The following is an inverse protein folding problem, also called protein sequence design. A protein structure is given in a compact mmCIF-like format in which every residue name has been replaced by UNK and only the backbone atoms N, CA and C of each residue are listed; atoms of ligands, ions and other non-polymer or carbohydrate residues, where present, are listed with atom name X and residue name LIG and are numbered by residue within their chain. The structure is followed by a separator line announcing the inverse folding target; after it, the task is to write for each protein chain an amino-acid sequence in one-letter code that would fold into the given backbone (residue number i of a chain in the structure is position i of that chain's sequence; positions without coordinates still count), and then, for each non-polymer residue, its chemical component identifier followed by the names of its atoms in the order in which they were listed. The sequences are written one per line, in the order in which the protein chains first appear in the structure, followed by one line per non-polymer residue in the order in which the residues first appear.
data_IF_833405155382
#
_entry.id   IF_833405155382
#
_cell.length_a   1.000
_cell.length_b   1.000
_cell.length_c   1.000
_cell.angle_alpha   90.00
_cell.angle_beta   90.00
_cell.angle_gamma   90.00
#
_symmetry.space_group_name_H-M   'P 1'
#
loop_
_entity.id
_entity.type
_entity.pdbx_description
1 polymer ?
#
# COMPACT_ATOMS: atom_id res chain seq x y z
N UNK A 1 20.64 2.30 -16.24
CA UNK A 1 20.90 2.85 -15.17
C UNK A 1 19.51 4.12 -15.36
N UNK A 2 19.83 5.02 -15.61
CA UNK A 2 18.98 6.53 -15.71
C UNK A 2 17.71 6.29 -16.59
N UNK A 3 17.43 5.72 -17.58
CA UNK A 3 15.72 5.18 -18.07
C UNK A 3 15.20 4.42 -16.86
N UNK A 4 15.34 3.26 -16.49
CA UNK A 4 14.73 2.33 -15.69
C UNK A 4 14.61 3.00 -14.03
N UNK A 5 15.35 3.96 -13.78
CA UNK A 5 14.82 5.15 -12.60
C UNK A 5 13.89 6.38 -13.22
N UNK A 6 13.56 6.20 -14.42
CA UNK A 6 12.73 7.38 -14.84
C UNK A 6 11.41 6.71 -14.99
N UNK A 7 11.28 5.27 -15.10
CA UNK A 7 10.00 4.95 -15.22
C UNK A 7 9.73 4.32 -14.01
N UNK A 8 10.58 4.02 -12.76
CA UNK A 8 10.21 3.88 -11.74
C UNK A 8 9.73 4.70 -10.80
N UNK A 9 10.19 6.10 -11.08
CA UNK A 9 9.83 7.73 -10.62
C UNK A 9 8.24 8.01 -11.12
N UNK A 10 8.13 7.39 -12.11
CA UNK A 10 6.57 7.96 -13.01
C UNK A 10 5.71 7.04 -12.48
N UNK A 11 5.96 5.80 -12.39
CA UNK A 11 4.98 5.09 -11.60
C UNK A 11 4.44 5.05 -10.21
N UNK A 12 5.69 5.29 -9.43
CA UNK A 12 5.22 5.79 -8.17
C UNK A 12 4.49 7.16 -8.08
N UNK A 13 4.47 7.99 -9.11
CA UNK A 13 3.78 9.17 -9.24
C UNK A 13 1.94 8.61 -9.79
N UNK A 14 2.10 7.78 -10.22
CA UNK A 14 0.64 6.92 -10.98
C UNK A 14 0.41 6.37 -9.40
N UNK A 15 0.80 5.74 -8.69
CA UNK A 15 0.27 5.15 -7.69
C UNK A 15 0.00 5.84 -6.70
N UNK A 16 0.58 7.02 -6.17
CA UNK A 16 -0.16 8.31 -6.09
C UNK A 16 -1.31 8.91 -6.30
N UNK A 17 -1.27 9.15 -7.62
CA UNK A 17 -2.69 9.96 -8.00
C UNK A 17 -3.95 9.15 -7.47
N UNK A 18 -4.03 7.72 -7.28
CA UNK A 18 -5.47 7.31 -6.65
C UNK A 18 -5.73 7.98 -5.51
N UNK A 19 -5.03 8.19 -4.39
CA UNK A 19 -5.01 8.47 -2.97
C UNK A 19 -5.53 9.40 -2.83
N UNK A 20 -5.00 10.37 -3.77
CA UNK A 20 -4.39 11.83 -3.98
C UNK A 20 -6.46 12.16 -4.72
N UNK A 21 -6.44 11.32 -5.52
CA UNK A 21 -7.87 11.43 -5.85
C UNK A 21 -9.02 11.26 -5.07
N UNK A 22 -9.11 10.45 -4.71
CA UNK A 22 -10.07 9.73 -3.38
C UNK A 22 -10.16 10.59 -2.05
N UNK A 23 -8.51 11.08 -1.83
CA UNK A 23 -8.32 12.35 -1.04
C UNK A 23 -9.16 13.49 -1.13
N UNK A 24 -9.03 14.06 -2.64
CA UNK A 24 -9.60 15.17 -3.25
C UNK A 24 -11.49 14.99 -2.96
N UNK A 25 -12.05 13.93 -3.46
CA UNK A 25 -13.06 13.81 -3.50
C UNK A 25 -14.08 14.09 -2.15
N UNK A 26 -13.14 13.22 -0.80
CA UNK A 26 -13.40 13.16 0.25
C UNK A 26 -13.68 14.58 0.90
N UNK A 27 -12.43 15.03 0.29
CA UNK A 27 -12.32 16.83 1.10
C UNK A 27 -13.34 17.65 0.35
N UNK A 28 -13.73 17.51 -1.22
CA UNK A 28 -14.57 18.23 -1.87
C UNK A 28 -16.02 17.78 -1.54
N UNK A 29 -16.47 16.60 -1.50
CA UNK A 29 -17.41 16.11 -0.64
C UNK A 29 -18.13 16.96 0.83
N UNK A 30 -17.12 16.91 1.54
CA UNK A 30 -16.98 17.58 2.75
C UNK A 30 -17.42 19.20 2.64
N UNK A 31 -16.73 19.62 1.72
CA UNK A 31 -16.84 21.31 1.81
C UNK A 31 -17.99 21.32 0.91
N UNK A 32 -18.67 20.76 0.08
CA UNK A 32 -19.85 21.15 -0.78
C UNK A 32 -21.27 20.39 0.07
N UNK A 33 -21.26 19.73 1.37
CA UNK A 33 -22.33 18.47 1.73
C UNK A 33 -22.71 19.76 3.17
N UNK A 34 -21.76 21.06 3.03
CA UNK A 34 -22.25 21.84 4.10
C UNK A 34 -22.64 21.59 5.58
N UNK A 35 -22.77 21.71 7.41
CA UNK A 35 -22.86 21.36 8.29
C UNK A 35 -24.21 20.73 8.32
N UNK A 36 -23.80 19.21 9.19
CA UNK A 36 -25.18 18.42 9.05
C UNK A 36 -26.29 18.76 9.73
N UNK A 37 -26.79 18.15 9.19
CA UNK A 37 -28.78 19.13 9.79
C UNK A 37 -29.10 18.07 11.08
N UNK A 38 -28.58 18.85 12.24
CA UNK A 38 -28.41 18.80 13.58
C UNK A 38 -30.35 18.63 13.90
N UNK A 39 -31.32 18.80 13.29
CA UNK A 39 -32.92 18.82 13.90
C UNK A 39 -33.08 17.40 13.69
N UNK A 40 -32.36 17.08 13.37
CA UNK A 40 -33.15 15.07 12.99
C UNK A 40 -32.84 14.26 14.63
N UNK A 41 -33.33 13.49 14.83
CA UNK A 41 -33.84 12.47 15.80
C UNK A 41 -32.58 11.65 15.77
N UNK A 42 -31.76 11.94 15.04
CA UNK A 42 -30.52 10.87 14.97
C UNK A 42 -28.99 11.56 14.92
N UNK A 43 -28.98 13.12 15.16
CA UNK A 43 -28.50 14.14 15.45
C UNK A 43 -27.09 13.49 16.29
N UNK A 44 -27.12 12.88 17.46
CA UNK A 44 -26.36 12.50 18.29
C UNK A 44 -25.36 11.81 17.70
N UNK A 45 -25.44 11.07 16.95
CA UNK A 45 -24.18 9.79 16.24
C UNK A 45 -23.49 10.79 15.24
N UNK A 46 -24.25 11.54 14.71
CA UNK A 46 -23.62 12.56 13.63
C UNK A 46 -21.79 12.46 14.02
N UNK A 47 -21.26 13.50 15.24
CA UNK A 47 -20.02 13.83 15.80
C UNK A 47 -19.27 12.31 15.42
N UNK A 48 -19.77 10.88 15.98
CA UNK A 48 -18.84 9.72 15.60
C UNK A 48 -19.03 9.11 14.64
N UNK A 49 -19.84 9.28 13.63
CA UNK A 49 -19.70 8.86 12.24
C UNK A 49 -19.05 9.66 11.64
N UNK A 50 -18.85 11.18 11.82
CA UNK A 50 -17.70 11.82 10.80
C UNK A 50 -16.42 11.69 11.50
N UNK A 51 -16.21 11.40 12.59
CA UNK A 51 -14.90 10.96 13.08
C UNK A 51 -14.30 9.96 12.20
N UNK A 52 -15.25 8.25 12.38
CA UNK A 52 -14.95 7.58 12.31
C UNK A 52 -15.01 7.39 10.50
N UNK A 53 -15.30 8.50 9.86
CA UNK A 53 -15.37 8.55 8.57
C UNK A 53 -14.24 9.27 8.07
N UNK A 54 -13.57 9.93 8.84
CA UNK A 54 -12.44 10.63 8.55
C UNK A 54 -10.99 9.51 9.30
N UNK A 55 -11.13 8.45 9.71
CA UNK A 55 -10.35 7.25 10.21
C UNK A 55 -10.51 6.03 9.11
N UNK A 56 -11.48 6.24 8.97
CA UNK A 56 -11.20 5.14 7.32
C UNK A 56 -11.00 5.39 6.05
N UNK A 57 -11.14 7.39 5.69
CA UNK A 57 -10.50 7.37 4.80
C UNK A 57 -9.04 7.91 5.12
N UNK A 58 -8.50 7.76 6.18
CA UNK A 58 -7.18 7.85 6.55
C UNK A 58 -6.66 6.50 6.38
N UNK A 59 -7.43 5.53 7.26
CA UNK A 59 -6.77 3.89 6.79
C UNK A 59 -6.85 3.64 5.31
N UNK A 60 -7.90 3.89 4.51
CA UNK A 60 -7.80 3.55 3.44
C UNK A 60 -6.64 4.11 2.56
N UNK A 61 -5.90 5.68 2.81
CA UNK A 61 -5.38 6.14 2.06
C UNK A 61 -4.00 5.49 2.46
N UNK A 62 -3.93 5.39 3.55
CA UNK A 62 -2.37 4.48 3.94
C UNK A 62 -2.29 3.29 3.32
N UNK A 63 -3.22 2.50 2.86
CA UNK A 63 -3.07 1.65 2.56
C UNK A 63 -2.71 1.22 1.26
N UNK A 64 -3.71 2.26 0.69
CA UNK A 64 -3.60 2.44 -1.04
C UNK A 64 -2.08 2.93 -1.32
N UNK A 65 -1.61 3.46 -0.50
CA UNK A 65 -0.32 4.16 -0.82
C UNK A 65 0.73 2.54 -0.16
N UNK A 66 0.90 2.43 0.44
CA UNK A 66 1.47 1.15 1.09
C UNK A 66 1.42 0.03 0.14
N UNK A 67 0.26 -0.64 -0.33
CA UNK A 67 0.44 -1.81 -1.13
C UNK A 67 0.82 -0.81 -2.39
N UNK A 68 0.72 0.25 -3.03
CA UNK A 68 0.63 0.34 -4.61
C UNK A 68 2.51 0.54 -4.13
N UNK A 69 3.17 1.25 -3.66
CA UNK A 69 4.53 1.64 -3.26
C UNK A 69 5.25 -0.13 -2.53
N UNK A 70 4.57 -0.88 -2.38
CA UNK A 70 5.00 -2.31 -2.34
C UNK A 70 5.47 -2.63 -3.04
N UNK A 71 3.97 -3.58 -4.68
CA UNK A 71 3.79 -3.75 -5.10
C UNK A 71 4.43 -3.77 -6.54
N UNK A 72 5.15 -2.11 -6.29
CA UNK A 72 5.96 -1.69 -7.63
C UNK A 72 7.67 -1.71 -6.82
N UNK A 73 7.96 -1.91 -6.04
CA UNK A 73 9.08 -2.86 -5.08
C UNK A 73 9.32 -4.14 -5.50
N UNK A 74 8.00 -4.78 -5.09
CA UNK A 74 8.16 -6.04 -5.23
C UNK A 74 8.15 -6.47 -6.81
N UNK A 75 7.49 -6.34 -7.60
CA UNK A 75 7.82 -6.39 -9.02
C UNK A 75 8.97 -5.99 -9.80
N UNK A 76 10.06 -5.14 -9.05
CA UNK A 76 11.07 -4.67 -9.27
C UNK A 76 12.66 -5.36 -8.72
N UNK A 77 11.99 -5.60 -7.49
CA UNK A 77 13.41 -6.55 -6.97
C UNK A 77 13.39 -8.06 -5.90
N UNK A 78 11.82 -8.29 -5.92
CA UNK A 78 11.76 -9.75 -5.19
C UNK A 78 11.09 -10.85 -6.38
N UNK A 79 10.63 -10.34 -7.28
CA UNK A 79 9.65 -11.12 -8.33
C UNK A 79 9.17 -12.27 -7.76
N UNK A 80 8.60 -12.50 -6.58
CA UNK A 80 8.25 -13.40 -5.90
C UNK A 80 7.19 -14.16 -6.25
N UNK A 81 7.63 -15.84 -6.46
CA UNK A 81 6.24 -16.50 -7.04
C UNK A 81 5.36 -17.42 -5.78
N UNK A 82 4.84 -17.86 -6.34
CA UNK A 82 3.60 -18.65 -4.89
C UNK A 82 4.02 -19.82 -5.23
N UNK A 83 4.39 -20.57 -6.43
CA UNK A 83 4.78 -21.66 -6.92
C UNK A 83 5.58 -22.38 -5.07
N UNK A 84 5.56 -23.99 -5.30
CA UNK A 84 6.20 -24.65 -4.38
C UNK A 84 5.04 -25.53 -3.58
N UNK A 85 5.97 -26.49 -2.52
CA UNK A 85 5.27 -26.99 -1.61
C UNK A 85 4.11 -26.62 -0.93
N UNK A 86 3.07 -27.20 -0.77
CA UNK A 86 1.81 -27.15 0.16
C UNK A 86 2.47 -26.04 1.84
N UNK A 87 3.41 -26.90 2.07
CA UNK A 87 3.70 -26.82 3.54
C UNK A 87 4.65 -25.33 3.62
N UNK A 88 5.17 -25.29 2.07
CA UNK A 88 6.15 -23.92 2.21
C UNK A 88 4.52 -22.45 2.34
N UNK A 89 3.75 -22.82 1.72
CA UNK A 89 2.34 -22.06 1.84
C UNK A 89 1.81 -21.52 3.21
N UNK A 90 1.66 -23.07 3.79
CA UNK A 90 1.20 -22.55 5.25
C UNK A 90 2.20 -22.10 6.17
N UNK A 91 3.82 -22.26 5.89
CA UNK A 91 4.73 -21.30 6.41
C UNK A 91 5.17 -20.02 6.36
N UNK A 92 4.19 -19.38 5.25
CA UNK A 92 4.13 -18.26 4.79
C UNK A 92 3.33 -17.33 5.40
N UNK A 93 2.12 -18.27 5.11
CA UNK A 93 0.88 -17.33 5.92
C UNK A 93 1.00 -17.33 7.22
N UNK A 94 1.18 -18.82 8.31
CA UNK A 94 1.65 -18.54 9.71
C UNK A 94 2.54 -17.17 9.84
N UNK A 95 3.63 -17.33 8.94
CA UNK A 95 4.73 -16.46 9.64
C UNK A 95 4.05 -14.92 9.34
N UNK A 96 3.56 -14.75 8.05
CA UNK A 96 3.25 -13.63 7.55
C UNK A 96 1.99 -12.84 8.74
N UNK A 97 1.78 -13.63 9.43
CA UNK A 97 -0.18 -13.48 10.48
C UNK A 97 0.71 -13.10 11.39
N UNK A 98 1.97 -13.89 11.79
CA UNK A 98 2.48 -13.67 13.48
C UNK A 98 3.27 -12.24 12.82
N UNK A 99 4.06 -11.80 12.57
CA UNK A 99 4.53 -10.92 12.13
C UNK A 99 3.66 -9.35 11.91
N UNK A 100 2.40 -9.14 10.98
CA UNK A 100 1.27 -8.37 10.72
C UNK A 100 1.20 -8.59 12.11
N UNK A 101 0.26 -9.66 12.89
CA UNK A 101 -0.10 -9.11 14.41
C UNK A 101 1.35 -8.22 15.65
N UNK A 102 2.25 -8.55 15.00
CA UNK A 102 3.04 -8.22 16.09
C UNK A 102 3.29 -6.35 15.69
N UNK A 103 3.31 -6.11 14.33
CA UNK A 103 3.10 -4.75 13.83
C UNK A 103 1.87 -4.18 14.36
N UNK A 104 1.10 -4.58 14.26
CA UNK A 104 -0.20 -4.00 14.31
C UNK A 104 0.06 -4.06 16.05
N UNK A 105 0.06 -4.47 16.77
CA UNK A 105 0.23 -4.39 18.42
C UNK A 105 1.12 -3.22 18.89
N UNK A 106 2.09 -3.38 18.26
CA UNK A 106 3.45 -2.58 18.44
C UNK A 106 3.10 -0.95 18.15
N UNK A 107 2.43 -0.89 16.78
CA UNK A 107 1.94 0.53 16.58
C UNK A 107 0.83 0.72 16.65
N UNK A 108 -0.28 0.16 17.48
CA UNK A 108 -1.76 0.43 18.19
C UNK A 108 -1.23 1.52 19.72
N UNK A 109 -0.23 0.91 19.92
CA UNK A 109 0.40 1.64 21.50
C UNK A 109 1.07 2.95 21.43
N UNK A 110 1.48 3.26 20.19
CA UNK A 110 2.42 4.40 19.77
C UNK A 110 1.98 5.50 19.39
N UNK A 111 0.93 5.37 18.60
CA UNK A 111 -0.14 6.60 17.50
C UNK A 111 -1.27 6.84 18.45
N UNK A 112 -0.85 8.34 19.16
CA UNK A 112 -2.07 8.93 19.97
C UNK A 112 -3.63 8.96 18.88
N UNK A 113 -4.39 8.95 19.66
CA UNK A 113 -6.08 9.26 19.01
C UNK A 113 -6.32 10.57 18.82
N UNK A 114 -5.67 11.27 19.46
CA UNK A 114 -5.79 12.95 19.88
C UNK A 114 -4.58 13.30 20.07
N UNK A 115 -4.26 14.89 19.35
CA UNK A 115 -5.33 15.33 19.00
C UNK A 115 -5.31 15.47 17.16
N UNK A 116 -6.49 15.12 16.55
CA UNK A 116 -6.90 14.81 15.04
C UNK A 116 -5.84 15.31 14.06
N UNK A 117 -4.91 16.12 13.99
CA UNK A 117 -3.88 16.72 13.63
C UNK A 117 -2.86 16.05 13.15
N UNK A 118 -2.31 15.30 14.54
CA UNK A 118 -1.30 14.37 15.05
C UNK A 118 -1.74 13.02 14.19
N UNK A 119 -3.25 12.08 14.84
CA UNK A 119 -3.41 11.65 14.58
C UNK A 119 -3.86 10.74 13.62
N UNK A 120 -4.38 11.77 12.78
CA UNK A 120 -4.69 11.54 11.44
C UNK A 120 -3.27 10.74 10.58
N UNK A 121 -2.06 12.06 10.69
CA UNK A 121 -0.79 11.29 9.30
C UNK A 121 -0.34 10.45 10.42
N UNK A 122 -0.46 10.34 11.08
CA UNK A 122 0.32 8.88 11.97
C UNK A 122 -0.69 7.59 11.54
N UNK A 123 -1.98 7.59 11.87
CA UNK A 123 -2.49 6.68 11.06
C UNK A 123 -2.33 6.50 9.52
N UNK A 124 -2.42 7.31 8.58
CA UNK A 124 -1.79 7.01 7.37
C UNK A 124 -0.87 6.44 7.65
N UNK A 125 0.60 7.09 8.01
CA UNK A 125 1.95 6.28 8.23
C UNK A 125 1.63 4.82 8.70
N UNK A 126 0.78 4.72 9.41
CA UNK A 126 1.07 3.44 10.04
C UNK A 126 0.20 2.22 9.38
N UNK A 127 -0.77 3.05 8.59
CA UNK A 127 -1.34 1.68 7.49
C UNK A 127 -0.91 1.35 6.27
N UNK A 128 -0.20 2.93 5.79
CA UNK A 128 1.23 2.55 4.86
C UNK A 128 2.08 1.50 4.81
N UNK A 129 2.24 1.73 6.11
CA UNK A 129 4.21 0.42 6.85
C UNK A 129 3.35 -1.10 6.52
N UNK A 130 2.22 -0.78 6.96
CA UNK A 130 1.48 -2.13 6.86
C UNK A 130 0.97 -3.06 5.24
N UNK A 131 0.44 -2.13 4.30
CA UNK A 131 0.54 -2.25 3.01
C UNK A 131 1.83 -2.63 2.42
N UNK A 132 2.32 -1.52 2.60
CA UNK A 132 4.31 -2.28 2.38
C UNK A 132 4.50 -3.06 3.21
N UNK A 133 4.12 -3.78 4.23
CA UNK A 133 4.86 -4.55 4.77
C UNK A 133 3.97 -6.24 3.99
N UNK A 134 3.24 -5.97 3.66
CA UNK A 134 1.73 -7.08 3.02
C UNK A 134 2.51 -6.99 1.87
N UNK A 135 3.02 -6.57 0.61
CA UNK A 135 3.15 -6.04 -0.06
C UNK A 135 5.03 -6.65 -0.77
N UNK A 136 5.50 -6.03 -0.03
CA UNK A 136 6.71 -5.92 0.03
C UNK A 136 7.63 -6.83 0.57
N UNK A 137 7.62 -6.50 1.87
CA UNK A 137 8.65 -6.59 3.07
C UNK A 137 7.91 -8.90 3.52
N UNK A 138 7.38 -8.88 3.57
CA UNK A 138 6.93 -10.09 3.61
C UNK A 138 7.44 -11.01 2.44
N UNK A 139 6.92 -10.66 1.08
CA UNK A 139 7.38 -11.85 -0.02
C UNK A 139 8.84 -11.50 -0.10
N UNK A 140 9.37 -10.10 0.17
CA UNK A 140 11.14 -10.71 0.35
C UNK A 140 11.84 -11.26 1.20
N UNK A 141 11.17 -11.32 2.44
CA UNK A 141 11.42 -12.52 3.75
C UNK A 141 11.26 -13.58 2.87
N UNK A 142 10.20 -14.08 2.55
CA UNK A 142 10.09 -15.19 2.01
C UNK A 142 11.19 -15.75 1.21
N UNK A 143 11.73 -15.05 0.58
CA UNK A 143 12.41 -15.36 -0.69
C UNK A 143 13.86 -15.93 0.00
N UNK A 144 14.29 -14.48 0.82
CA UNK A 144 15.09 -14.47 1.66
C UNK A 144 15.32 -15.63 2.53
N UNK A 145 14.39 -16.15 2.97
CA UNK A 145 14.79 -17.14 3.99
C UNK A 145 14.36 -18.99 3.32
N UNK A 146 14.41 -19.27 2.00
CA UNK A 146 14.13 -19.96 1.05
C UNK A 146 12.34 -20.94 0.93
N UNK A 147 11.46 -19.68 2.01
CA UNK A 147 10.15 -20.29 1.86
C UNK A 147 9.38 -20.10 0.74
N UNK A 148 9.78 -19.01 -0.66
CA UNK A 148 9.22 -18.62 -2.05
C UNK A 148 10.57 -18.68 -2.94
N UNK A 149 10.67 -19.31 -3.98
CA UNK A 149 11.56 -18.85 -5.33
C UNK A 149 11.22 -17.74 -5.63
N UNK A 150 12.07 -16.89 -6.00
CA UNK A 150 12.42 -15.45 -6.86
C UNK A 150 12.07 -16.40 -8.38
N UNK A 151 11.85 -15.53 -8.21
CA UNK A 151 10.49 -16.08 -10.21
C UNK A 151 11.49 -15.77 -11.06
N UNK A 152 11.87 -16.27 -11.96
CA UNK A 152 12.86 -15.72 -13.60
C UNK A 152 12.33 -14.87 -13.85
N UNK A 153 13.94 -13.90 -13.99
CA UNK A 153 13.63 -12.40 -14.93
C UNK A 153 12.93 -12.93 -16.20
N UNK A 154 12.45 -11.67 -16.64
CA UNK A 154 11.85 -11.77 -18.03
C UNK A 154 12.18 -12.81 -19.17
N UNK A 155 11.89 -14.07 -19.34
CA UNK A 155 12.57 -14.75 -20.34
C UNK A 155 12.74 -14.17 -21.56
N UNK A 156 11.91 -13.08 -22.33
CA UNK A 156 12.11 -12.70 -23.57
C UNK A 156 13.76 -12.03 -23.28
N UNK A 157 14.37 -12.22 -23.74
CA UNK A 157 15.67 -11.46 -23.60
C UNK A 157 15.22 -11.13 -25.02
N UNK A 158 14.76 -9.66 -25.62
CA UNK A 158 14.87 -9.58 -27.04
C UNK A 158 16.31 -9.18 -27.00
N UNK A 159 16.97 -9.51 -28.00
CA UNK A 159 18.01 -9.29 -28.62
C UNK A 159 18.29 -8.39 -29.48
N UNK A 160 17.53 -7.07 -29.50
CA UNK A 160 17.04 -6.15 -30.24
C UNK A 160 18.82 -6.15 -31.14
N UNK A 161 18.70 -6.80 -32.53
CA UNK A 161 19.55 -6.33 -33.23
C UNK A 161 19.85 -5.18 -34.03
N UNK A 162 21.19 -4.50 -33.89
CA UNK A 162 20.89 -3.21 -34.36
C UNK A 162 21.06 -3.26 -35.66
N UNK A 163 21.37 -4.00 -36.11
CA UNK A 163 21.31 -4.31 -37.87
C UNK A 163 20.47 -3.88 -38.22
N UNK A 164 19.12 -3.92 -37.84
CA UNK A 164 17.70 -3.93 -38.14
C UNK A 164 17.19 -2.47 -38.21
N UNK A 165 17.99 -1.44 -37.50
CA UNK A 165 17.85 -0.20 -37.39
C UNK A 165 18.56 1.17 -38.42
N UNK A 166 19.79 0.56 -39.15
CA UNK A 166 20.30 1.33 -40.49
C UNK A 166 20.10 0.74 -41.63
N UNK A 167 18.92 -0.02 -41.90
CA UNK A 167 18.37 0.20 -43.27
C UNK A 167 17.32 0.64 -43.66
N UNK A 168 17.01 1.98 -43.17
CA UNK A 168 15.99 2.84 -43.68
C UNK A 168 16.49 3.91 -44.18
#
# INVERSE_FOLDING_TARGET
GRIRNRILGQRLLIVLLVPTILSTIYFLMRFVLATADLTVSWAAFIPAAELQALEDAATGIGMLVGLGVGFLLEASRTNFSVAGPIWQRAARYLLGIAILVGLWFGSGQVVPDDPLWLAVPLRILRYAILGLFMAYWAPALFVRIGLAPAGPGPEVSLAVNQDSLLKR
#
